data_IF_573558608198
#
_entry.id   IF_573558608198
#
_cell.length_a   1.000
_cell.length_b   1.000
_cell.length_c   1.000
_cell.angle_alpha   90.00
_cell.angle_beta   90.00
_cell.angle_gamma   90.00
#
_symmetry.space_group_name_H-M   'P 1'
#
loop_
_entity.id
_entity.type
_entity.pdbx_description
1 polymer ?
#
# COMPACT_ATOMS: atom_id res chain seq x y z
N UNK A 1 -28.52 65.09 -29.80
CA UNK A 1 -28.18 63.59 -28.80
C UNK A 1 -28.02 62.85 -29.96
N UNK A 2 -26.74 61.97 -29.67
CA UNK A 2 -27.03 60.53 -29.78
C UNK A 2 -25.59 60.00 -29.24
N UNK A 3 -26.48 59.19 -28.26
CA UNK A 3 -25.39 58.16 -27.72
C UNK A 3 -25.51 56.69 -27.67
N UNK A 4 -24.58 56.49 -28.84
CA UNK A 4 -24.43 55.05 -28.82
C UNK A 4 -24.04 54.53 -27.84
N UNK A 5 -24.94 54.11 -27.09
CA UNK A 5 -24.45 52.49 -26.17
C UNK A 5 -24.05 51.20 -26.98
N UNK A 6 -22.58 51.21 -26.78
CA UNK A 6 -21.81 49.65 -27.30
C UNK A 6 -22.33 49.14 -26.40
N UNK A 7 -23.12 47.76 -26.78
CA UNK A 7 -23.55 46.70 -25.93
C UNK A 7 -22.46 45.57 -26.28
N UNK A 8 -21.40 45.74 -25.42
CA UNK A 8 -20.22 44.78 -25.17
C UNK A 8 -20.95 43.41 -24.86
N UNK A 9 -21.57 42.41 -26.11
CA UNK A 9 -22.12 41.01 -25.59
C UNK A 9 -20.85 39.89 -25.06
N UNK A 10 -20.67 40.07 -23.64
CA UNK A 10 -19.26 39.09 -23.72
C UNK A 10 -20.45 37.98 -23.85
N UNK A 11 -19.54 37.29 -24.70
CA UNK A 11 -20.07 35.49 -25.39
C UNK A 11 -19.04 34.86 -23.88
N UNK A 12 -19.77 34.74 -23.18
CA UNK A 12 -19.39 33.83 -22.19
C UNK A 12 -19.76 32.31 -23.05
N UNK A 13 -18.57 32.21 -23.62
CA UNK A 13 -18.25 30.67 -23.89
C UNK A 13 -18.12 29.98 -22.64
N UNK A 14 -18.89 29.26 -22.21
CA UNK A 14 -19.52 28.65 -21.07
C UNK A 14 -18.48 26.92 -21.44
N UNK A 15 -17.06 27.25 -20.79
CA UNK A 15 -16.51 25.98 -21.51
C UNK A 15 -16.97 24.41 -20.36
N UNK A 16 -17.58 23.38 -20.74
CA UNK A 16 -17.89 22.23 -19.61
C UNK A 16 -16.91 21.15 -19.35
N UNK A 17 -16.22 20.57 -18.42
CA UNK A 17 -15.65 19.48 -18.29
C UNK A 17 -16.85 18.53 -17.69
N UNK A 18 -16.63 17.34 -18.56
CA UNK A 18 -17.36 16.25 -18.33
C UNK A 18 -16.65 15.41 -18.26
N UNK A 19 -16.96 14.48 -16.21
CA UNK A 19 -16.11 13.43 -16.32
C UNK A 19 -16.83 11.98 -16.19
N UNK A 20 -16.42 10.85 -17.13
CA UNK A 20 -17.27 10.06 -17.55
C UNK A 20 -16.78 8.69 -16.25
N UNK A 21 -17.66 8.21 -15.52
CA UNK A 21 -16.99 6.91 -15.16
C UNK A 21 -17.12 5.29 -15.56
N UNK A 22 -15.94 4.79 -16.12
CA UNK A 22 -16.44 3.99 -16.88
C UNK A 22 -16.48 2.43 -16.07
N UNK A 23 -17.11 1.45 -16.59
CA UNK A 23 -17.49 0.04 -15.84
C UNK A 23 -15.80 -0.85 -15.96
N UNK A 24 -15.58 -1.19 -14.82
CA UNK A 24 -14.29 -1.80 -14.43
C UNK A 24 -14.21 -3.03 -13.65
N UNK A 25 -13.14 -3.75 -13.10
CA UNK A 25 -13.15 -4.76 -12.94
C UNK A 25 -13.82 -4.43 -11.68
N UNK A 26 -13.28 -3.84 -10.67
CA UNK A 26 -13.31 -3.27 -9.66
C UNK A 26 -14.81 -2.81 -9.28
N UNK A 27 -15.36 -1.61 -10.91
CA UNK A 27 -17.02 -1.34 -10.19
C UNK A 27 -17.90 -1.84 -11.80
N UNK A 28 -18.16 -3.02 -11.99
CA UNK A 28 -18.83 -3.74 -12.80
C UNK A 28 -19.93 -2.63 -13.53
N UNK A 29 -20.74 -2.24 -12.87
CA UNK A 29 -21.69 -1.54 -13.06
C UNK A 29 -21.82 0.05 -12.37
N UNK A 30 -21.17 1.03 -12.93
CA UNK A 30 -21.20 2.38 -12.79
C UNK A 30 -22.17 3.51 -11.86
N UNK A 31 -23.80 2.03 -12.14
CA UNK A 31 -24.57 2.93 -11.49
C UNK A 31 -24.59 2.50 -9.97
N UNK A 32 -23.80 1.39 -9.58
CA UNK A 32 -23.64 1.28 -8.37
C UNK A 32 -22.77 2.10 -7.18
N UNK A 33 -22.58 3.57 -7.66
CA UNK A 33 -21.80 4.18 -7.04
C UNK A 33 -22.29 5.17 -5.99
N UNK A 34 -21.80 4.88 -4.59
CA UNK A 34 -22.94 6.01 -3.76
C UNK A 34 -23.67 7.58 -4.47
N UNK A 35 -24.67 7.80 -4.14
CA UNK A 35 -25.00 8.75 -4.19
C UNK A 35 -24.31 10.34 -3.59
N UNK A 36 -23.58 9.81 -2.62
CA UNK A 36 -22.91 11.31 -1.94
C UNK A 36 -21.43 11.15 -3.05
N UNK A 37 -20.89 10.37 -4.13
CA UNK A 37 -20.43 10.99 -5.54
C UNK A 37 -20.18 12.23 -5.92
N UNK A 38 -19.02 12.93 -5.74
CA UNK A 38 -18.87 14.03 -6.65
C UNK A 38 -17.69 14.55 -6.80
N UNK A 39 -17.80 15.77 -7.47
CA UNK A 39 -15.96 15.39 -7.77
C UNK A 39 -15.93 17.19 -7.42
N UNK A 40 -14.39 17.29 -7.44
CA UNK A 40 -14.18 19.22 -6.73
C UNK A 40 -13.18 19.37 -7.45
N UNK A 41 -12.93 20.47 -8.60
CA UNK A 41 -11.81 21.41 -8.75
C UNK A 41 -11.69 22.32 -7.76
N UNK A 42 -10.31 22.56 -7.37
CA UNK A 42 -9.71 23.00 -6.39
C UNK A 42 -8.46 24.13 -6.94
N UNK A 43 -8.18 25.05 -6.89
CA UNK A 43 -7.41 26.04 -6.73
C UNK A 43 -6.48 26.40 -5.80
N UNK A 44 -4.93 27.09 -5.98
CA UNK A 44 -4.51 27.59 -5.17
C UNK A 44 -5.21 28.83 -4.68
N UNK A 45 -5.80 29.66 -3.84
CA UNK A 45 -6.18 30.81 -3.42
C UNK A 45 -4.95 31.99 -3.87
N UNK A 46 -5.38 32.89 -5.33
CA UNK A 46 -5.11 33.88 -5.65
C UNK A 46 -5.69 35.45 -5.64
N UNK A 47 -6.57 34.91 -4.85
CA UNK A 47 -7.57 36.02 -4.11
C UNK A 47 -9.34 36.05 -4.28
N UNK A 48 -9.61 34.97 -4.91
CA UNK A 48 -11.25 34.21 -4.95
C UNK A 48 -11.26 32.75 -4.71
N UNK A 49 -11.67 32.03 -3.52
CA UNK A 49 -12.04 30.81 -3.30
C UNK A 49 -12.90 30.09 -4.22
N UNK A 50 -12.12 29.15 -5.50
CA UNK A 50 -12.79 29.00 -6.73
C UNK A 50 -12.82 27.45 -6.30
N UNK A 51 -13.69 27.09 -5.57
CA UNK A 51 -14.51 25.64 -5.05
C UNK A 51 -15.37 25.01 -6.03
N UNK A 52 -15.10 25.08 -7.21
CA UNK A 52 -15.94 24.01 -8.51
C UNK A 52 -16.73 22.68 -7.52
N UNK A 53 -17.94 22.24 -7.59
CA UNK A 53 -17.99 20.82 -7.10
C UNK A 53 -18.93 20.52 -8.32
N UNK A 54 -19.09 19.45 -8.73
CA UNK A 54 -19.98 18.55 -9.67
C UNK A 54 -20.53 16.96 -8.88
N UNK A 55 -21.92 16.85 -9.14
CA UNK A 55 -22.55 15.63 -8.33
C UNK A 55 -22.66 15.09 -9.07
N UNK A 56 -22.55 13.29 -8.90
CA UNK A 56 -22.85 12.47 -9.92
C UNK A 56 -24.03 12.28 -10.68
N UNK A 57 -24.46 12.28 -12.14
CA UNK A 57 -25.37 11.67 -12.72
C UNK A 57 -26.12 11.23 -12.90
N UNK A 58 -27.23 10.30 -13.17
CA UNK A 58 -27.99 9.36 -13.82
C UNK A 58 -26.71 8.59 -14.90
N UNK A 59 -26.79 9.06 -15.71
CA UNK A 59 -25.28 8.97 -16.79
C UNK A 59 -24.26 8.37 -16.16
N UNK A 60 -23.88 8.39 -14.99
CA UNK A 60 -22.44 7.90 -14.59
C UNK A 60 -21.48 8.75 -14.90
N UNK A 61 -21.82 10.47 -15.05
CA UNK A 61 -20.88 11.17 -15.41
C UNK A 61 -20.97 12.65 -14.49
N UNK A 62 -19.88 13.37 -13.63
CA UNK A 62 -19.65 14.44 -13.44
C UNK A 62 -19.33 15.59 -14.39
N UNK A 63 -20.61 16.68 -14.65
CA UNK A 63 -20.50 17.75 -15.59
C UNK A 63 -19.65 19.11 -14.68
N UNK A 64 -18.85 19.73 -14.51
CA UNK A 64 -18.38 20.67 -14.48
C UNK A 64 -18.84 21.50 -15.38
N UNK A 65 -20.17 22.60 -14.75
CA UNK A 65 -20.56 23.71 -16.13
C UNK A 65 -19.59 25.23 -15.89
N UNK A 66 -19.75 25.84 -16.43
CA UNK A 66 -19.29 27.37 -16.41
C UNK A 66 -17.50 27.63 -16.07
N UNK A 67 -17.02 26.84 -16.23
CA UNK A 67 -15.62 26.55 -15.64
C UNK A 67 -14.67 28.56 -15.95
N UNK A 68 -14.48 28.95 -14.78
CA UNK A 68 -14.12 30.28 -14.83
C UNK A 68 -13.55 30.64 -15.95
N UNK A 69 -13.27 31.72 -16.70
CA UNK A 69 -12.07 32.38 -18.41
C UNK A 69 -11.15 32.56 -17.32
N UNK A 70 -10.88 32.35 -16.59
CA UNK A 70 -9.22 32.13 -15.60
C UNK A 70 -7.96 31.69 -15.93
N UNK A 71 -6.94 31.63 -16.40
CA UNK A 71 -5.72 30.80 -16.67
C UNK A 71 -5.24 30.34 -15.67
N UNK A 72 -6.17 29.30 -14.66
CA UNK A 72 -5.32 28.94 -13.83
C UNK A 72 -5.14 27.29 -13.68
N UNK A 73 -4.67 26.71 -12.75
CA UNK A 73 -4.64 24.97 -12.72
C UNK A 73 -4.86 24.59 -11.81
N UNK A 74 -6.10 23.64 -11.64
CA UNK A 74 -7.76 22.85 -10.82
C UNK A 74 -6.90 21.77 -10.63
N UNK A 75 -6.78 21.51 -9.30
CA UNK A 75 -6.73 19.85 -8.67
C UNK A 75 -7.95 19.10 -8.94
N UNK A 76 -8.08 18.85 -9.96
CA UNK A 76 -9.90 17.37 -9.64
C UNK A 76 -9.47 15.97 -8.74
N UNK A 77 -10.34 16.28 -7.65
CA UNK A 77 -10.54 15.40 -6.80
C UNK A 77 -12.37 14.59 -6.84
N UNK A 78 -12.05 13.48 -7.24
CA UNK A 78 -13.10 12.43 -6.91
C UNK A 78 -13.40 11.78 -5.61
N UNK A 79 -14.74 12.42 -4.86
CA UNK A 79 -15.06 11.52 -3.75
C UNK A 79 -16.25 10.59 -3.90
N UNK A 80 -15.67 9.40 -3.13
CA UNK A 80 -16.44 8.34 -3.12
C UNK A 80 -16.47 7.89 -1.24
N UNK A 81 -17.70 7.75 -1.34
CA UNK A 81 -17.60 6.79 0.55
C UNK A 81 -16.61 5.26 -0.05
N UNK A 82 -17.38 4.83 -0.77
CA UNK A 82 -16.87 3.29 -1.50
C UNK A 82 -15.45 3.14 -1.86
N UNK A 83 -15.58 4.23 -3.04
CA UNK A 83 -14.34 4.08 -4.02
C UNK A 83 -13.42 5.15 -4.10
N UNK A 84 -11.83 4.85 -4.67
CA UNK A 84 -11.09 6.06 -4.61
C UNK A 84 -10.55 5.79 -6.23
N UNK A 85 -10.34 6.84 -6.59
CA UNK A 85 -10.68 7.79 -8.18
C UNK A 85 -9.27 8.34 -7.57
N UNK A 86 -8.51 8.10 -8.90
CA UNK A 86 -7.34 9.25 -9.14
C UNK A 86 -7.96 10.71 -9.69
N UNK A 87 -6.66 11.35 -8.66
CA UNK A 87 -6.63 12.55 -8.64
C UNK A 87 -6.34 13.24 -10.17
N UNK A 88 -6.29 14.50 -11.03
CA UNK A 88 -6.40 14.66 -12.21
C UNK A 88 -5.55 16.47 -11.71
N UNK A 89 -5.20 16.31 -12.28
CA UNK A 89 -4.53 18.38 -12.95
C UNK A 89 -4.89 18.82 -14.41
N UNK A 90 -6.19 19.86 -14.20
CA UNK A 90 -6.73 20.43 -15.24
C UNK A 90 -5.96 21.75 -15.27
N UNK A 91 -5.51 22.12 -16.74
CA UNK A 91 -5.14 23.31 -16.69
C UNK A 91 -6.19 23.99 -17.76
N UNK A 92 -6.81 25.18 -17.58
CA UNK A 92 -7.63 26.34 -17.82
C UNK A 92 -6.92 27.40 -18.94
N UNK A 93 -7.37 27.87 -19.41
CA UNK A 93 -7.44 29.14 -20.42
C UNK A 93 -7.40 30.04 -19.66
N UNK A 94 -7.17 31.20 -20.42
CA UNK A 94 -7.88 32.92 -19.63
C UNK A 94 -9.34 32.80 -20.82
N UNK A 95 -9.90 31.89 -21.59
CA UNK A 95 -11.16 31.93 -22.14
C UNK A 95 -12.11 30.74 -21.97
N UNK A 96 -11.95 30.13 -20.25
CA UNK A 96 -12.13 29.28 -19.69
C UNK A 96 -12.24 27.42 -20.60
N UNK A 97 -11.33 27.38 -21.60
CA UNK A 97 -11.34 26.66 -22.34
C UNK A 97 -10.21 25.53 -22.01
N UNK A 98 -10.36 24.00 -21.60
CA UNK A 98 -9.77 23.19 -20.65
C UNK A 98 -8.37 22.88 -21.77
N UNK A 99 -7.21 23.28 -21.17
CA UNK A 99 -6.11 23.19 -22.32
C UNK A 99 -5.33 22.10 -21.76
N UNK A 100 -5.69 21.25 -20.65
CA UNK A 100 -5.35 19.66 -20.76
C UNK A 100 -5.42 19.35 -19.43
N UNK A 101 -5.35 17.75 -19.64
CA UNK A 101 -5.63 17.34 -18.04
C UNK A 101 -4.64 15.41 -17.70
N UNK A 102 -3.99 15.89 -16.93
CA UNK A 102 -2.77 14.88 -16.53
C UNK A 102 -3.70 13.89 -15.04
N UNK A 103 -2.94 12.96 -15.23
CA UNK A 103 -3.57 12.13 -14.03
C UNK A 103 -2.26 12.50 -13.05
N UNK A 104 -2.61 13.17 -11.88
CA UNK A 104 -1.41 13.04 -10.77
C UNK A 104 -1.58 12.15 -9.73
N UNK A 105 -0.69 12.76 -8.40
CA UNK A 105 -0.99 11.51 -7.21
C UNK A 105 -0.27 12.54 -6.40
N UNK A 106 -0.82 12.34 -4.79
CA UNK A 106 -0.68 13.38 -3.45
C UNK A 106 1.23 13.15 -3.59
N UNK A 107 2.02 14.29 -3.85
CA UNK A 107 3.51 14.32 -3.17
C UNK A 107 3.58 14.39 -4.48
N UNK A 108 3.77 14.36 -5.89
CA UNK A 108 4.04 14.94 -6.70
C UNK A 108 4.27 16.90 -6.94
N UNK A 109 5.00 16.95 -7.68
CA UNK A 109 5.57 18.29 -7.89
C UNK A 109 4.28 18.48 -8.91
N UNK A 110 4.13 19.87 -8.82
CA UNK A 110 2.88 20.57 -9.54
C UNK A 110 3.27 20.51 -11.07
N UNK A 111 4.88 20.60 -11.52
CA UNK A 111 5.33 21.01 -12.29
C UNK A 111 5.00 19.85 -13.51
N UNK A 112 5.28 18.89 -12.16
CA UNK A 112 5.87 17.49 -13.30
C UNK A 112 4.26 17.04 -13.54
N UNK A 113 3.96 17.02 -15.02
CA UNK A 113 2.45 16.42 -15.36
C UNK A 113 3.09 15.24 -15.79
N UNK A 114 1.81 13.93 -15.27
CA UNK A 114 1.66 12.41 -14.78
C UNK A 114 1.54 12.63 -16.97
N UNK A 115 0.87 11.47 -16.18
CA UNK A 115 0.04 10.84 -17.57
C UNK A 115 -0.72 11.47 -18.06
N UNK A 116 -0.52 11.65 -19.09
CA UNK A 116 -1.89 12.57 -20.13
C UNK A 116 -2.98 11.77 -20.27
N UNK A 117 -3.91 12.63 -20.16
CA UNK A 117 -5.64 12.05 -20.69
C UNK A 117 -6.35 12.91 -21.63
N UNK A 118 -5.96 14.27 -21.66
CA UNK A 118 -6.40 14.94 -22.86
C UNK A 118 -5.26 16.20 -22.79
N UNK A 119 -5.31 16.74 -24.30
CA UNK A 119 -4.25 17.75 -24.46
C UNK A 119 -4.75 18.42 -25.80
N UNK A 120 -5.04 19.59 -25.92
CA UNK A 120 -5.53 20.56 -26.61
C UNK A 120 -4.12 20.62 -27.82
N UNK A 121 -4.16 20.03 -28.81
CA UNK A 121 -3.34 19.63 -30.21
C UNK A 121 -3.37 21.39 -30.59
N UNK A 122 -2.34 22.11 -30.33
CA UNK A 122 -1.77 23.33 -31.33
C UNK A 122 -2.82 23.42 -32.39
N UNK A 123 -2.79 22.46 -33.15
CA UNK A 123 -3.47 22.77 -34.41
C UNK A 123 -4.98 22.34 -34.06
N UNK A 124 -5.62 22.12 -33.47
CA UNK A 124 -7.20 21.43 -33.17
C UNK A 124 -8.05 22.99 -32.33
N UNK A 125 -9.00 22.95 -32.66
CA UNK A 125 -9.81 23.78 -32.42
C UNK A 125 -10.09 23.32 -31.00
N UNK A 126 -10.08 24.34 -30.08
CA UNK A 126 -9.99 24.53 -28.76
C UNK A 126 -11.52 23.89 -28.24
N UNK A 127 -11.86 22.88 -27.69
CA UNK A 127 -12.85 22.13 -27.17
C UNK A 127 -13.58 22.84 -26.43
N UNK A 128 -15.26 22.98 -26.14
CA UNK A 128 -15.70 23.92 -25.72
C UNK A 128 -16.60 22.58 -24.41
N UNK A 129 -16.63 21.27 -24.87
CA UNK A 129 -16.87 20.65 -24.29
C UNK A 129 -15.91 19.61 -24.24
N UNK A 130 -15.52 19.28 -23.30
CA UNK A 130 -13.99 18.28 -22.86
C UNK A 130 -14.54 16.87 -22.38
N UNK A 131 -14.31 15.78 -22.44
CA UNK A 131 -14.58 14.27 -21.95
C UNK A 131 -13.77 13.50 -21.69
N UNK A 132 -12.93 13.00 -20.58
CA UNK A 132 -12.33 12.35 -19.66
C UNK A 132 -13.52 10.84 -18.83
N UNK A 133 -12.36 10.25 -18.91
CA UNK A 133 -12.41 8.93 -17.89
C UNK A 133 -12.12 8.93 -16.84
N UNK A 134 -12.39 8.31 -16.08
CA UNK A 134 -12.24 8.59 -14.61
C UNK A 134 -11.11 7.04 -14.38
N UNK A 135 -10.33 7.00 -13.48
CA UNK A 135 -9.83 5.85 -13.53
C UNK A 135 -9.76 5.32 -12.06
N UNK A 136 -10.82 4.31 -11.43
CA UNK A 136 -10.73 3.54 -10.53
C UNK A 136 -9.38 3.01 -9.91
N UNK A 137 -8.85 3.46 -8.73
CA UNK A 137 -7.72 2.96 -7.97
C UNK A 137 -8.06 1.74 -7.11
N UNK A 138 -9.18 1.64 -6.63
CA UNK A 138 -9.63 0.57 -5.61
C UNK A 138 -10.99 0.84 -5.10
N UNK A 139 -11.12 0.05 -3.70
CA UNK A 139 -12.16 0.42 -3.70
C UNK A 139 -11.60 0.34 -1.40
N UNK A 140 -12.41 1.44 -0.46
CA UNK A 140 -11.76 1.41 0.65
C UNK A 140 -12.35 0.79 1.47
N UNK A 141 -11.53 0.14 2.27
CA UNK A 141 -11.33 -0.84 3.07
C UNK A 141 -11.40 -0.26 4.41
N UNK A 142 -12.31 0.51 5.48
CA UNK A 142 -12.75 0.88 6.25
C UNK A 142 -12.49 -0.48 7.74
N UNK A 143 -12.51 -1.06 7.46
CA UNK A 143 -12.92 -2.16 8.75
C UNK A 143 -11.25 -3.35 7.92
N UNK A 144 -10.76 -3.72 9.13
CA UNK A 144 -9.56 -5.15 9.04
C UNK A 144 -10.32 -6.08 9.66
N UNK A 145 -10.33 -7.45 9.36
CA UNK A 145 -11.03 -8.56 9.48
C UNK A 145 -10.41 -9.06 10.84
N UNK A 146 -11.01 -9.30 11.81
CA UNK A 146 -10.18 -9.98 12.64
C UNK A 146 -9.64 -11.65 12.41
N UNK A 147 -8.58 -11.29 12.43
CA UNK A 147 -7.41 -12.61 13.04
C UNK A 147 -8.93 -14.30 13.42
N UNK A 148 -9.39 -14.54 12.03
CA UNK A 148 -9.89 -16.03 12.36
C UNK A 148 -9.00 -17.49 12.38
N UNK A 149 -9.55 -18.19 13.50
CA UNK A 149 -8.51 -19.24 13.59
C UNK A 149 -8.98 -20.21 12.48
N UNK A 150 -7.68 -20.52 11.55
CA UNK A 150 -7.80 -21.01 9.99
C UNK A 150 -7.06 -22.49 10.49
N UNK A 151 -7.40 -23.87 10.38
CA UNK A 151 -6.54 -24.97 10.21
C UNK A 151 -5.42 -24.73 9.77
N UNK A 152 -5.46 -24.27 7.98
CA UNK A 152 -4.56 -23.78 7.16
C UNK A 152 -3.08 -23.74 7.77
N UNK A 153 -3.57 -22.73 8.37
CA UNK A 153 -2.77 -21.08 8.80
C UNK A 153 -1.44 -22.56 10.25
N UNK A 154 -3.05 -23.12 10.99
CA UNK A 154 -2.05 -23.92 11.89
C UNK A 154 -0.93 -24.73 11.51
N UNK A 155 -1.38 -25.41 10.20
CA UNK A 155 -0.05 -25.87 9.54
C UNK A 155 0.74 -25.27 9.18
N UNK A 156 0.73 -24.48 8.56
CA UNK A 156 1.55 -23.53 7.66
C UNK A 156 2.67 -23.01 9.12
N UNK A 157 2.48 -23.02 10.32
CA UNK A 157 2.68 -22.41 11.09
C UNK A 157 4.08 -23.14 11.62
N UNK A 158 5.52 -22.55 11.04
CA UNK A 158 7.08 -23.64 11.17
C UNK A 158 6.99 -24.37 12.67
N UNK A 159 6.79 -23.54 13.62
CA UNK A 159 6.46 -23.81 15.12
C UNK A 159 5.73 -25.15 15.41
N UNK A 160 4.53 -25.32 14.61
CA UNK A 160 3.45 -26.34 15.02
C UNK A 160 4.15 -27.31 13.94
N UNK A 161 4.28 -27.29 12.82
CA UNK A 161 5.09 -28.23 12.29
C UNK A 161 6.46 -28.87 13.10
N UNK A 162 7.28 -28.48 13.44
CA UNK A 162 8.78 -28.89 14.66
C UNK A 162 8.02 -29.29 16.18
N UNK A 163 7.01 -28.83 16.43
CA UNK A 163 6.45 -29.56 17.43
C UNK A 163 6.02 -31.01 16.53
N UNK A 164 5.30 -30.96 15.77
CA UNK A 164 4.57 -32.56 15.25
C UNK A 164 6.01 -33.37 14.83
N UNK A 165 6.82 -32.85 14.27
CA UNK A 165 8.08 -33.58 13.91
C UNK A 165 8.75 -34.31 15.35
N UNK A 166 8.95 -33.13 16.44
CA UNK A 166 9.31 -33.52 17.68
C UNK A 166 8.74 -34.66 18.25
N UNK A 167 7.64 -34.12 18.63
CA UNK A 167 6.62 -35.53 19.08
C UNK A 167 6.67 -36.96 18.24
N UNK A 168 6.70 -36.98 16.78
CA UNK A 168 6.91 -38.31 16.05
C UNK A 168 8.19 -38.65 16.34
N UNK A 169 9.25 -38.07 16.75
CA UNK A 169 10.73 -38.46 16.99
C UNK A 169 10.48 -39.05 18.76
N UNK A 170 9.74 -38.68 19.21
CA UNK A 170 9.71 -39.05 20.74
C UNK A 170 8.92 -40.60 21.07
N UNK A 171 8.48 -40.54 20.38
CA UNK A 171 7.61 -41.78 20.44
C UNK A 171 8.14 -42.85 19.01
N UNK A 172 8.81 -42.39 18.31
CA UNK A 172 8.99 -43.26 17.16
C UNK A 172 10.27 -43.99 17.41
N UNK A 173 11.39 -43.01 18.26
CA UNK A 173 12.76 -43.28 18.38
C UNK A 173 13.24 -44.85 19.21
N UNK A 174 12.14 -44.49 20.13
CA UNK A 174 12.49 -46.02 21.16
C UNK A 174 12.39 -47.30 20.37
N UNK A 175 10.88 -47.42 19.66
CA UNK A 175 10.46 -48.07 18.48
C UNK A 175 11.86 -48.26 17.78
N UNK A 176 12.27 -47.10 17.28
CA UNK A 176 13.49 -47.93 16.01
C UNK A 176 14.54 -48.37 16.92
N UNK A 177 14.94 -47.58 17.83
CA UNK A 177 16.15 -47.96 18.35
C UNK A 177 15.61 -49.63 18.78
N UNK A 178 14.78 -50.40 19.10
CA UNK A 178 14.23 -51.98 19.42
C UNK A 178 14.60 -52.43 18.47
N UNK A 179 14.82 -52.32 17.32
CA UNK A 179 14.32 -52.62 15.87
C UNK A 179 15.96 -52.72 15.28
N UNK A 180 16.71 -51.71 15.85
CA UNK A 180 18.12 -51.83 15.01
C UNK A 180 19.31 -53.23 15.87
N UNK A 181 20.20 -53.31 15.09
CA UNK A 181 21.62 -53.74 15.31
C UNK A 181 21.94 -53.59 16.17
N UNK A 182 22.85 -54.31 17.15
CA UNK A 182 23.58 -53.47 18.27
C UNK A 182 25.05 -52.63 17.55
N UNK A 183 25.51 -52.96 16.17
CA UNK A 183 26.93 -52.01 16.07
C UNK A 183 25.92 -51.05 15.52
N UNK A 184 25.09 -50.90 14.71
CA UNK A 184 24.16 -49.37 14.45
C UNK A 184 24.23 -48.74 15.31
N UNK A 185 23.31 -49.00 16.82
CA UNK A 185 22.96 -48.12 17.44
C UNK A 185 24.43 -47.77 18.00
N UNK A 186 25.50 -48.26 18.49
CA UNK A 186 26.62 -48.00 18.54
C UNK A 186 26.74 -46.82 17.83
N UNK A 187 27.23 -47.02 16.54
CA UNK A 187 27.41 -46.00 15.59
C UNK A 187 26.09 -44.66 15.52
N UNK A 188 25.12 -44.67 16.01
CA UNK A 188 24.12 -44.04 16.20
C UNK A 188 24.27 -43.05 17.57
N UNK A 189 24.80 -44.06 18.59
CA UNK A 189 24.97 -42.83 20.06
C UNK A 189 26.35 -42.18 19.32
N UNK A 190 27.50 -42.76 18.84
CA UNK A 190 28.64 -42.01 18.48
C UNK A 190 27.54 -40.72 17.40
N UNK A 191 27.56 -40.65 16.08
CA UNK A 191 27.45 -40.01 15.59
C UNK A 191 25.94 -38.82 16.49
N UNK A 192 25.06 -38.99 17.19
CA UNK A 192 24.21 -38.33 18.07
C UNK A 192 24.47 -37.22 19.52
N UNK A 193 26.16 -37.91 19.62
CA UNK A 193 27.12 -37.44 20.50
C UNK A 193 27.50 -36.07 19.71
N UNK A 194 28.16 -36.62 18.45
CA UNK A 194 28.41 -35.21 17.86
C UNK A 194 27.36 -34.12 17.48
N UNK A 195 26.33 -34.35 17.23
CA UNK A 195 25.32 -33.61 16.49
C UNK A 195 24.50 -32.81 17.43
N UNK A 196 24.51 -31.38 17.52
CA UNK A 196 24.50 -30.39 18.27
C UNK A 196 22.82 -30.72 18.57
N UNK A 197 22.34 -30.57 17.39
CA UNK A 197 20.57 -30.29 17.27
C UNK A 197 20.45 -31.69 17.92
N UNK A 198 20.85 -32.95 17.87
CA UNK A 198 20.59 -33.98 17.64
C UNK A 198 21.10 -34.55 19.84
N UNK A 199 22.09 -34.26 20.17
CA UNK A 199 22.45 -34.42 21.23
C UNK A 199 21.68 -33.44 22.45
N UNK A 200 20.83 -32.23 21.88
CA UNK A 200 20.47 -31.30 22.71
C UNK A 200 18.89 -31.59 22.54
N UNK A 201 18.48 -32.36 21.77
CA UNK A 201 16.68 -33.09 21.80
C UNK A 201 17.04 -34.57 22.27
N UNK A 202 18.10 -34.91 22.71
CA UNK A 202 18.28 -36.55 23.29
C UNK A 202 18.21 -35.99 24.92
N UNK A 203 19.35 -34.81 25.15
CA UNK A 203 18.69 -34.41 26.76
C UNK A 203 17.77 -33.62 26.93
N UNK A 204 17.19 -33.36 26.28
CA UNK A 204 15.95 -32.60 26.54
C UNK A 204 14.65 -33.94 26.56
N UNK A 205 15.03 -34.95 26.25
CA UNK A 205 13.78 -36.33 25.94
C UNK A 205 14.43 -37.00 27.18
N UNK A 206 15.40 -36.67 27.55
CA UNK A 206 15.74 -37.42 28.64
C UNK A 206 15.84 -36.72 30.59
N UNK A 207 14.92 -36.04 30.38
CA UNK A 207 14.53 -35.47 31.67
C UNK A 207 15.21 -34.18 31.81
N UNK A 208 16.14 -33.86 31.24
CA UNK A 208 17.30 -32.44 31.37
C UNK A 208 16.77 -31.28 30.53
N UNK A 209 16.10 -30.83 30.93
CA UNK A 209 15.40 -29.58 30.86
C UNK A 209 16.25 -28.63 29.73
N UNK A 210 15.89 -28.96 28.30
CA UNK A 210 16.83 -28.09 27.34
C UNK A 210 15.87 -26.64 27.22
N UNK A 211 16.15 -25.79 27.14
CA UNK A 211 15.90 -24.18 26.97
C UNK A 211 16.06 -24.29 25.58
N UNK A 212 15.41 -24.52 24.16
CA UNK A 212 15.23 -24.58 22.73
C UNK A 212 15.02 -23.36 22.66
N UNK A 213 14.15 -21.87 23.66
CA UNK A 213 14.34 -20.84 23.16
C UNK A 213 15.43 -19.99 23.33
N UNK A 214 16.28 -20.48 24.70
CA UNK A 214 17.60 -19.68 24.71
C UNK A 214 18.33 -20.16 23.92
N UNK A 215 18.54 -21.11 23.08
CA UNK A 215 19.23 -21.89 21.90
C UNK A 215 19.43 -21.03 20.58
N UNK A 216 17.80 -20.79 20.33
CA UNK A 216 17.79 -20.09 19.06
C UNK A 216 17.31 -18.85 19.68
N UNK A 217 17.74 -18.06 20.75
CA UNK A 217 17.72 -16.67 21.07
C UNK A 217 19.32 -16.42 21.18
N UNK A 218 20.55 -17.48 21.31
CA UNK A 218 21.56 -17.21 21.45
C UNK A 218 22.16 -16.80 22.80
N UNK A 219 21.00 -17.20 23.74
CA UNK A 219 20.96 -16.54 25.55
C UNK A 219 21.76 -17.57 26.33
N UNK A 220 21.55 -19.05 25.82
CA UNK A 220 22.77 -20.08 26.09
C UNK A 220 24.05 -19.95 25.99
N UNK A 221 25.26 -20.46 26.95
CA UNK A 221 26.08 -20.82 26.43
C UNK A 221 26.50 -21.88 25.79
N UNK A 222 27.41 -21.28 24.48
CA UNK A 222 27.46 -21.83 23.26
C UNK A 222 29.09 -23.34 23.30
N UNK A 223 29.00 -24.58 23.69
CA UNK A 223 29.96 -25.41 24.02
C UNK A 223 31.48 -25.27 22.88
N UNK A 224 31.10 -24.63 21.62
CA UNK A 224 32.17 -24.16 20.70
C UNK A 224 33.01 -23.10 20.98
N UNK A 225 32.37 -22.71 21.98
CA UNK A 225 33.71 -20.99 22.14
C UNK A 225 34.53 -21.37 23.07
N UNK A 226 35.43 -22.52 23.01
CA UNK A 226 36.42 -22.78 23.44
C UNK A 226 37.53 -23.57 23.11
N UNK A 227 37.34 -23.48 21.52
CA UNK A 227 38.44 -24.23 20.57
C UNK A 227 39.20 -22.98 20.17
N UNK A 228 39.32 -21.79 20.20
CA UNK A 228 40.26 -20.65 19.93
C UNK A 228 40.24 -19.90 20.98
N UNK A 229 41.23 -19.69 21.64
CA UNK A 229 42.16 -18.79 22.75
C UNK A 229 43.02 -18.44 21.75
N UNK A 230 43.29 -17.12 21.84
CA UNK A 230 44.13 -16.25 21.10
C UNK A 230 44.06 -15.41 19.60
N UNK A 231 44.82 -14.20 19.75
CA UNK A 231 43.97 -13.17 20.34
C UNK A 231 43.85 -12.11 19.15
N UNK A 232 42.62 -10.97 19.35
CA UNK A 232 42.44 -9.79 18.35
C UNK A 232 41.39 -9.19 18.77
N UNK A 233 41.65 -7.89 19.25
CA UNK A 233 40.77 -6.62 18.69
C UNK A 233 39.46 -6.25 19.25
N UNK A 234 38.96 -5.74 19.96
CA UNK A 234 38.43 -4.14 20.42
C UNK A 234 37.31 -3.40 18.87
N UNK A 235 36.30 -3.57 19.34
CA UNK A 235 35.34 -2.68 19.72
C UNK A 235 33.74 -3.01 19.73
N UNK A 236 32.69 -2.43 20.49
CA UNK A 236 32.80 -1.54 21.55
C UNK A 236 31.21 -1.36 22.52
N UNK A 237 31.69 -0.84 23.15
CA UNK A 237 30.23 -1.41 24.21
C UNK A 237 29.77 -0.17 24.48
N UNK A 238 28.07 0.85 23.87
CA UNK A 238 27.97 1.80 24.29
C UNK A 238 26.68 1.70 25.21
N UNK A 239 27.11 2.33 26.64
CA UNK A 239 26.64 1.96 27.77
C UNK A 239 25.73 3.63 27.80
N UNK A 240 24.56 3.51 27.34
CA UNK A 240 24.02 5.03 27.18
C UNK A 240 23.35 5.48 28.48
N UNK A 241 24.48 6.49 28.93
CA UNK A 241 23.91 7.17 30.25
C UNK A 241 23.28 8.49 30.02
N UNK A 242 22.05 8.56 31.03
CA UNK A 242 21.26 9.33 30.91
C UNK A 242 22.07 11.30 31.32
N UNK A 243 21.20 11.72 30.37
CA UNK A 243 21.90 13.20 30.66
C UNK A 243 20.57 14.43 30.56
N UNK A 244 19.92 14.75 31.49
CA UNK A 244 19.04 15.31 32.12
C UNK A 244 20.03 16.85 31.67
N UNK A 245 18.95 18.18 31.09
CA UNK A 245 19.34 19.32 31.01
C UNK A 245 18.22 20.59 30.55
N UNK A 246 16.88 20.69 31.31
CA UNK A 246 16.89 22.03 31.72
C UNK A 246 16.18 22.62 30.64
#
# INVERSE_FOLDING_TARGET
MSLVAVLLLCHLAAASLTITIPATNLLPNPHGLPASTHATLTTLPSGNDHLLTASLTHASTLVFHDIPAQQESYLLDIRSSEYIFAPYRVDVAADGSVLGIWETFRGNPWDNRGAEKYVVDAAAKKQSDVVVEAKLVGRRGFFEERAKFSPLSLVKNPMILLAIVALGFTLGMPKLMESMDPEMRAEFEEHSRSSPLTGGASNALAGGGFDLAGWMAGTSPNPMANADAAPAGVTGRDTGAATRRR
#
